data_IF_427511063631
#
_entry.id   IF_427511063631
#
_cell.length_a   1.000
_cell.length_b   1.000
_cell.length_c   1.000
_cell.angle_alpha   90.00
_cell.angle_beta   90.00
_cell.angle_gamma   90.00
#
_symmetry.space_group_name_H-M   'P 1'
#
loop_
_entity.id
_entity.type
_entity.pdbx_description
1 polymer ?
#
# COMPACT_ATOMS: atom_id res chain seq x y z
N UNK A 1 -15.16 50.43 16.63
CA UNK A 1 -16.47 49.53 16.19
C UNK A 1 -16.37 49.40 14.99
N UNK A 2 -15.48 48.03 14.97
CA UNK A 2 -15.47 47.49 13.23
C UNK A 2 -15.48 46.05 13.28
N UNK A 3 -15.19 45.66 14.16
CA UNK A 3 -15.38 44.28 14.09
C UNK A 3 -16.49 43.08 13.47
N UNK A 4 -17.43 43.75 13.73
CA UNK A 4 -18.52 42.62 12.95
C UNK A 4 -18.66 42.50 11.51
N UNK A 5 -18.17 43.56 10.73
CA UNK A 5 -17.88 43.19 9.03
C UNK A 5 -17.00 42.26 8.19
N UNK A 6 -16.02 42.12 9.25
CA UNK A 6 -14.82 41.49 8.62
C UNK A 6 -15.47 39.87 9.06
N UNK A 7 -16.31 39.59 10.35
CA UNK A 7 -16.56 38.33 10.55
C UNK A 7 -17.90 37.61 9.32
N UNK A 8 -18.44 39.09 9.01
CA UNK A 8 -19.73 38.86 8.24
C UNK A 8 -19.01 38.50 6.60
N UNK A 9 -17.85 38.88 6.55
CA UNK A 9 -17.06 38.88 5.06
C UNK A 9 -16.81 37.09 4.90
N UNK A 10 -16.19 36.79 6.18
CA UNK A 10 -15.40 35.32 5.93
C UNK A 10 -16.70 34.28 6.06
N UNK A 11 -17.46 34.71 6.65
CA UNK A 11 -18.83 33.78 6.56
C UNK A 11 -19.80 33.77 5.35
N UNK A 12 -19.33 34.67 4.98
CA UNK A 12 -20.33 34.78 3.53
C UNK A 12 -19.66 34.23 2.30
N UNK A 13 -18.09 34.74 2.36
CA UNK A 13 -17.02 33.15 1.55
C UNK A 13 -17.26 31.72 1.47
N UNK A 14 -17.04 31.50 2.30
CA UNK A 14 -17.56 30.21 3.54
C UNK A 14 -19.04 29.72 2.59
N UNK A 15 -19.92 30.75 2.58
CA UNK A 15 -21.64 30.32 2.36
C UNK A 15 -21.21 30.18 1.03
N UNK A 16 -20.34 31.27 0.23
CA UNK A 16 -20.73 31.28 -0.99
C UNK A 16 -19.89 29.96 -1.92
N UNK A 17 -18.97 29.21 -1.50
CA UNK A 17 -18.12 27.89 -1.86
C UNK A 17 -19.21 26.86 -1.55
N UNK A 18 -20.30 27.06 -0.40
CA UNK A 18 -20.96 25.75 -0.36
C UNK A 18 -22.66 25.81 -1.53
N UNK A 19 -22.46 26.64 -2.42
CA UNK A 19 -23.42 26.58 -3.33
C UNK A 19 -22.89 26.64 -4.65
N UNK A 20 -21.61 26.15 -4.88
CA UNK A 20 -21.50 26.05 -6.24
C UNK A 20 -22.42 24.33 -6.48
N UNK A 21 -22.77 24.91 -7.53
CA UNK A 21 -23.89 23.75 -8.47
C UNK A 21 -23.19 22.64 -8.72
N UNK A 22 -23.89 21.25 -7.91
CA UNK A 22 -23.56 20.09 -7.91
C UNK A 22 -23.06 19.66 -9.82
N UNK A 23 -22.00 19.62 -9.93
CA UNK A 23 -21.85 19.82 -11.27
C UNK A 23 -22.35 17.92 -11.86
N UNK A 24 -23.36 18.01 -12.79
CA UNK A 24 -24.04 17.01 -12.94
C UNK A 24 -22.74 15.68 -13.09
N UNK A 25 -23.09 14.27 -12.39
CA UNK A 25 -22.29 13.24 -12.45
C UNK A 25 -22.09 13.02 -13.80
N UNK A 26 -20.67 12.59 -13.87
CA UNK A 26 -19.89 12.16 -15.11
C UNK A 26 -20.86 11.03 -15.29
N UNK A 27 -21.42 10.23 -16.37
CA UNK A 27 -21.89 9.45 -16.19
C UNK A 27 -20.41 7.93 -16.38
N UNK A 28 -20.23 7.96 -15.27
CA UNK A 28 -19.33 6.91 -14.92
C UNK A 28 -19.38 5.09 -15.18
N UNK A 29 -20.64 4.80 -15.04
CA UNK A 29 -21.33 3.55 -15.39
C UNK A 29 -20.93 2.95 -16.42
N UNK A 30 -20.86 3.84 -18.05
CA UNK A 30 -20.40 3.29 -19.06
C UNK A 30 -19.47 2.71 -19.45
N UNK A 31 -19.57 1.27 -19.03
CA UNK A 31 -18.06 0.62 -19.77
C UNK A 31 -17.77 1.16 -20.82
N UNK A 32 -18.59 1.12 -22.05
CA UNK A 32 -17.67 1.29 -23.00
C UNK A 32 -16.85 2.82 -23.71
N UNK A 33 -17.39 3.73 -22.45
CA UNK A 33 -16.67 5.26 -22.30
C UNK A 33 -15.26 5.15 -21.65
N UNK A 34 -14.96 4.06 -21.08
CA UNK A 34 -13.45 3.55 -20.31
C UNK A 34 -12.44 4.18 -21.05
N UNK A 35 -11.43 5.18 -20.43
CA UNK A 35 -10.71 5.84 -21.24
C UNK A 35 -10.69 7.13 -22.20
N UNK A 36 -12.36 7.48 -21.90
CA UNK A 36 -12.60 9.01 -22.36
C UNK A 36 -13.34 9.59 -21.21
N UNK A 37 -13.53 8.88 -20.32
CA UNK A 37 -13.86 9.10 -19.03
C UNK A 37 -13.52 10.34 -18.34
N UNK A 38 -13.60 11.18 -17.19
CA UNK A 38 -13.39 12.16 -16.54
C UNK A 38 -13.80 11.75 -15.05
N UNK A 39 -12.68 10.37 -14.63
CA UNK A 39 -12.51 9.80 -13.61
C UNK A 39 -11.89 10.73 -12.26
N UNK A 40 -10.76 11.68 -12.52
CA UNK A 40 -9.55 12.18 -11.84
C UNK A 40 -10.31 12.98 -10.97
N UNK A 41 -10.23 13.27 -9.80
CA UNK A 41 -10.42 14.26 -8.77
C UNK A 41 -9.42 15.67 -9.06
N UNK A 42 -10.12 16.68 -8.83
CA UNK A 42 -9.84 18.26 -8.70
C UNK A 42 -8.36 18.38 -7.65
N UNK A 43 -7.20 18.33 -8.27
CA UNK A 43 -6.35 18.80 -6.99
C UNK A 43 -5.56 20.27 -7.46
N UNK A 44 -4.89 20.83 -6.32
CA UNK A 44 -3.75 21.90 -6.55
C UNK A 44 -2.69 21.46 -6.77
N UNK A 45 -2.58 19.85 -6.83
CA UNK A 45 -1.31 19.14 -7.20
C UNK A 45 -1.50 18.71 -8.76
N UNK A 46 -0.86 19.27 -9.20
CA UNK A 46 -0.51 18.91 -11.00
C UNK A 46 -0.11 17.85 -11.33
N UNK A 47 0.18 17.29 -12.37
CA UNK A 47 -0.24 15.73 -12.91
C UNK A 47 1.46 15.28 -12.94
N UNK A 48 2.40 16.60 -13.18
CA UNK A 48 4.06 16.33 -13.36
C UNK A 48 4.34 16.47 -11.94
N UNK A 49 3.85 17.12 -10.99
CA UNK A 49 4.40 17.21 -9.25
C UNK A 49 3.77 16.24 -8.82
N UNK A 50 3.05 15.48 -8.94
CA UNK A 50 2.47 14.36 -8.45
C UNK A 50 3.19 13.37 -8.96
N UNK A 51 3.58 13.31 -10.50
CA UNK A 51 5.10 11.77 -10.56
C UNK A 51 6.25 12.28 -10.07
N UNK A 52 6.25 13.66 -9.97
CA UNK A 52 7.77 13.96 -9.01
C UNK A 52 7.69 13.27 -7.36
N UNK A 53 6.31 13.79 -6.80
CA UNK A 53 6.37 13.21 -5.27
C UNK A 53 6.54 11.44 -5.36
N UNK A 54 6.27 10.66 -6.33
CA UNK A 54 5.61 9.30 -6.30
C UNK A 54 7.03 8.94 -6.65
N UNK A 55 7.83 9.25 -7.54
CA UNK A 55 9.23 9.30 -8.01
C UNK A 55 9.86 9.39 -6.66
N UNK A 56 9.99 10.17 -6.29
CA UNK A 56 11.14 10.21 -4.51
C UNK A 56 10.31 9.37 -3.60
N UNK A 57 9.12 9.11 -3.43
CA UNK A 57 8.54 7.98 -2.69
C UNK A 57 9.30 6.44 -3.55
N UNK A 58 8.96 6.48 -4.35
CA UNK A 58 9.22 5.19 -5.23
C UNK A 58 10.83 5.10 -4.59
N UNK A 59 11.87 5.75 -5.05
CA UNK A 59 13.12 5.66 -4.92
C UNK A 59 13.67 5.18 -3.77
N UNK A 60 12.51 6.11 -2.28
CA UNK A 60 12.97 5.38 -1.25
C UNK A 60 12.40 4.20 -0.68
N UNK A 61 11.54 3.67 -1.37
CA UNK A 61 10.33 2.11 -0.83
C UNK A 61 11.57 1.13 -1.66
N UNK A 62 12.34 1.28 -2.95
CA UNK A 62 13.31 0.87 -3.65
C UNK A 62 14.58 0.45 -2.86
N UNK A 63 14.82 1.18 -1.61
CA UNK A 63 16.07 1.18 -1.01
C UNK A 63 16.10 0.38 0.11
N UNK A 64 14.62 0.23 0.65
CA UNK A 64 14.03 0.14 2.00
C UNK A 64 13.53 -1.61 1.96
N UNK A 65 12.68 -1.80 0.56
CA UNK A 65 12.07 -2.90 0.33
C UNK A 65 12.97 -3.74 -0.63
N UNK A 66 12.76 -5.23 0.20
CA UNK A 66 13.40 -5.99 -0.41
C UNK A 66 12.75 -6.33 -2.10
N UNK A 67 13.08 -5.85 -3.31
CA UNK A 67 12.23 -5.99 -4.49
C UNK A 67 12.46 -7.40 -4.77
N UNK A 68 11.34 -8.11 -5.40
CA UNK A 68 11.89 -9.34 -6.22
C UNK A 68 11.84 -9.16 -7.09
N UNK A 69 13.70 -9.70 -7.47
CA UNK A 69 14.70 -9.69 -8.97
C UNK A 69 13.93 -10.54 -9.76
N UNK A 70 13.11 -11.46 -9.79
CA UNK A 70 13.44 -12.89 -10.56
C UNK A 70 12.51 -11.86 -12.43
N UNK A 71 13.33 -11.94 -13.16
CA UNK A 71 12.78 -11.22 -14.20
C UNK A 71 11.52 -11.58 -14.55
N UNK A 72 11.17 -12.99 -14.41
CA UNK A 72 9.78 -13.92 -15.39
C UNK A 72 8.63 -13.60 -14.23
N UNK A 73 8.92 -13.46 -13.22
CA UNK A 73 7.44 -12.96 -12.66
C UNK A 73 7.37 -11.72 -12.80
N UNK A 74 8.27 -10.84 -12.74
CA UNK A 74 7.83 -9.58 -13.04
C UNK A 74 7.73 -9.11 -14.18
N UNK A 75 8.27 -9.63 -15.24
CA UNK A 75 7.50 -9.48 -16.60
C UNK A 75 6.07 -9.82 -16.47
N UNK A 76 5.57 -11.34 -16.20
CA UNK A 76 4.49 -11.66 -15.84
C UNK A 76 3.42 -10.44 -15.00
N UNK A 77 3.45 -10.19 -13.73
CA UNK A 77 2.81 -9.44 -13.26
C UNK A 77 2.78 -8.06 -14.37
N UNK A 78 3.84 -7.38 -14.41
CA UNK A 78 3.82 -5.98 -15.34
C UNK A 78 2.75 -6.38 -16.52
N UNK A 79 2.65 -7.30 -17.37
CA UNK A 79 1.66 -7.90 -18.26
C UNK A 79 0.32 -7.59 -18.27
N UNK A 80 -0.06 -8.56 -17.10
CA UNK A 80 -1.04 -8.24 -16.18
C UNK A 80 -1.79 -6.70 -16.06
N UNK A 81 -0.58 -5.95 -15.07
CA UNK A 81 -0.72 -4.63 -15.05
C UNK A 81 -1.30 -3.82 -16.55
N UNK A 82 -0.42 -3.77 -17.03
CA UNK A 82 -0.16 -3.24 -18.29
C UNK A 82 -1.44 -3.46 -19.18
N UNK A 83 -1.99 -4.66 -18.70
CA UNK A 83 -3.13 -5.20 -20.06
C UNK A 83 -4.53 -3.97 -18.97
N UNK A 84 -4.56 -3.91 -17.77
CA UNK A 84 -5.70 -3.61 -17.22
C UNK A 84 -5.62 -2.07 -17.22
N UNK A 85 -4.50 -1.49 -17.16
CA UNK A 85 -3.71 0.22 -17.15
C UNK A 85 -4.65 0.61 -19.07
N UNK A 86 -4.38 -0.57 -20.01
CA UNK A 86 -4.70 0.01 -20.97
C UNK A 86 -6.05 0.49 -21.18
N UNK A 87 -6.54 -0.42 -20.54
CA UNK A 87 -8.43 -0.63 -20.35
C UNK A 87 -9.00 -0.06 -19.40
N UNK A 88 -8.47 1.39 -19.00
CA UNK A 88 -8.58 1.90 -17.64
C UNK A 88 -8.68 3.45 -18.24
N UNK A 89 -9.19 4.45 -17.62
CA UNK A 89 -9.64 5.31 -17.44
C UNK A 89 -7.62 6.46 -17.27
N UNK A 90 -6.37 5.52 -16.71
CA UNK A 90 -5.58 5.77 -16.39
C UNK A 90 -4.78 6.81 -17.33
N UNK A 91 -4.18 8.06 -16.82
CA UNK A 91 -3.72 9.14 -17.65
C UNK A 91 -2.29 9.08 -17.75
N UNK A 92 -1.91 8.15 -16.74
CA UNK A 92 -0.19 8.15 -16.45
C UNK A 92 0.12 6.63 -16.94
N UNK A 93 1.39 6.75 -16.60
CA UNK A 93 2.46 5.23 -17.12
C UNK A 93 2.16 4.96 -15.75
N UNK A 94 1.96 3.69 -16.02
CA UNK A 94 1.79 2.58 -14.63
C UNK A 94 3.26 1.98 -14.61
N UNK A 95 4.08 1.85 -13.24
CA UNK A 95 5.44 0.91 -13.28
C UNK A 95 4.91 0.31 -11.95
N UNK A 96 5.05 -0.92 -12.29
CA UNK A 96 5.12 -1.76 -11.15
C UNK A 96 6.15 -2.58 -10.34
N UNK A 97 5.70 -2.96 -9.04
CA UNK A 97 7.32 -3.72 -8.86
C UNK A 97 6.98 -4.40 -8.01
N UNK A 98 7.27 -5.80 -7.74
CA UNK A 98 7.35 -7.02 -6.75
C UNK A 98 8.15 -6.83 -5.60
N UNK A 99 7.54 -6.98 -4.35
CA UNK A 99 8.14 -6.90 -3.56
C UNK A 99 8.25 -8.56 -2.32
N UNK A 100 9.45 -8.43 -2.05
CA UNK A 100 9.57 -9.46 -1.42
C UNK A 100 9.04 -9.92 0.17
N UNK A 101 7.06 -9.77 0.28
CA UNK A 101 7.14 -9.99 1.45
C UNK A 101 5.94 -10.99 1.60
N UNK A 102 5.67 -11.64 2.39
CA UNK A 102 4.41 -12.26 2.54
C UNK A 102 3.27 -11.89 3.07
N UNK A 103 3.09 -10.61 3.10
CA UNK A 103 1.96 -9.75 3.70
C UNK A 103 1.15 -9.41 2.25
N UNK A 104 -0.40 -10.20 2.72
CA UNK A 104 -0.80 -10.19 1.47
C UNK A 104 -1.47 -8.34 1.18
N UNK A 105 -0.92 -7.45 0.19
CA UNK A 105 -0.89 -5.99 -0.14
C UNK A 105 -0.46 -5.96 -0.97
N UNK A 106 -0.96 -4.53 -1.74
CA UNK A 106 -0.43 -3.69 -3.07
C UNK A 106 -0.90 -2.58 -2.84
N UNK A 107 -0.43 -1.62 -3.15
CA UNK A 107 -0.32 -0.26 -2.97
C UNK A 107 0.16 0.76 -4.46
N UNK A 108 -0.74 2.13 -4.51
CA UNK A 108 -0.22 2.57 -5.33
C UNK A 108 0.14 3.91 -4.88
N UNK A 109 1.63 4.24 -5.19
CA UNK A 109 1.97 5.59 -4.88
C UNK A 109 1.46 7.01 -5.60
N UNK A 110 1.37 8.06 -5.41
CA UNK A 110 1.43 8.91 -6.34
C UNK A 110 2.14 9.06 -7.80
N UNK A 111 1.47 9.26 -9.08
CA UNK A 111 2.08 9.24 -10.38
C UNK A 111 2.12 7.93 -11.08
N UNK A 112 1.44 6.56 -10.21
CA UNK A 112 1.20 5.95 -10.83
C UNK A 112 2.73 4.58 -10.73
N UNK A 113 2.69 4.66 -9.63
CA UNK A 113 4.45 3.75 -9.23
C UNK A 113 3.39 3.14 -8.07
N UNK A 114 3.58 1.36 -8.92
CA UNK A 114 2.20 0.35 -7.58
C UNK A 114 3.63 -0.46 -7.21
N UNK A 115 3.52 -0.94 -6.64
CA UNK A 115 4.29 -2.27 -5.49
C UNK A 115 3.06 -3.44 -5.44
N UNK A 116 3.49 -4.41 -5.42
CA UNK A 116 2.61 -5.81 -5.45
C UNK A 116 3.25 -6.54 -4.35
N UNK A 117 2.95 -7.20 -3.14
CA UNK A 117 3.60 -8.07 -2.60
C UNK A 117 3.38 -9.66 -2.96
N UNK A 118 4.63 -10.56 -2.84
CA UNK A 118 4.63 -11.55 -3.69
C UNK A 118 3.42 -12.68 -2.06
N UNK A 119 2.94 -12.07 -1.47
CA UNK A 119 2.45 -12.74 -0.27
C UNK A 119 0.64 -12.49 -1.04
N UNK A 120 0.41 -11.35 -1.89
CA UNK A 120 -0.38 -11.21 -2.54
C UNK A 120 -0.84 -12.25 -3.78
N UNK A 121 0.50 -12.55 -4.67
CA UNK A 121 0.80 -12.93 -5.72
C UNK A 121 0.16 -15.12 -5.44
N UNK A 122 0.66 -15.06 -4.16
CA UNK A 122 0.40 -16.60 -3.81
C UNK A 122 -0.61 -16.93 -2.65
N UNK A 123 -1.35 -15.62 -2.16
CA UNK A 123 -2.92 -16.29 -1.43
C UNK A 123 -3.74 -15.87 -3.12
N UNK A 124 -3.61 -15.57 -3.65
CA UNK A 124 -4.74 -15.74 -4.89
C UNK A 124 -4.93 -17.17 -5.61
N UNK A 125 -5.76 -17.86 -5.73
CA UNK A 125 -6.23 -19.11 -6.29
C UNK A 125 -6.18 -19.05 -7.78
N UNK A 126 -6.37 -17.71 -7.99
CA UNK A 126 -6.94 -17.67 -9.80
C UNK A 126 -6.08 -16.19 -10.52
N UNK A 127 -5.84 -15.65 -11.69
CA UNK A 127 -5.33 -14.82 -11.95
C UNK A 127 -6.07 -13.19 -12.15
N UNK A 128 -7.18 -13.85 -12.48
CA UNK A 128 -8.14 -12.47 -12.09
C UNK A 128 -8.25 -11.88 -10.76
N UNK A 129 -8.12 -12.52 -9.42
CA UNK A 129 -7.88 -12.34 -7.94
C UNK A 129 -6.68 -11.54 -7.99
N UNK A 130 -5.33 -11.60 -8.77
CA UNK A 130 -4.70 -10.66 -8.64
C UNK A 130 -4.73 -9.43 -9.40
N UNK A 131 -5.05 -9.66 -10.65
CA UNK A 131 -5.97 -8.93 -11.93
C UNK A 131 -6.80 -7.93 -11.02
N UNK A 132 -7.39 -8.19 -10.44
CA UNK A 132 -8.87 -7.37 -9.16
C UNK A 132 -8.20 -6.66 -8.13
N UNK A 133 -7.25 -6.85 -7.51
CA UNK A 133 -6.16 -6.30 -6.59
C UNK A 133 -5.90 -5.07 -7.58
N UNK A 134 -4.95 -5.24 -8.34
CA UNK A 134 -4.17 -4.45 -9.54
C UNK A 134 -5.27 -3.63 -10.01
N UNK A 135 -6.30 -3.72 -10.44
CA UNK A 135 -7.53 -2.90 -10.98
C UNK A 135 -7.82 -2.05 -10.32
N UNK A 136 -7.78 -2.40 -8.65
CA UNK A 136 -8.40 -1.29 -7.59
C UNK A 136 -7.45 -0.39 -7.46
N UNK A 137 -6.27 -0.72 -7.64
CA UNK A 137 -5.12 0.11 -7.05
C UNK A 137 -4.89 1.25 -8.47
N UNK A 138 -5.11 0.67 -9.61
CA UNK A 138 -5.07 1.45 -10.86
C UNK A 138 -6.83 2.31 -10.93
N UNK A 139 -7.75 2.29 -10.28
CA UNK A 139 -8.82 2.82 -9.96
C UNK A 139 -8.40 4.06 -8.74
N UNK A 140 -7.19 3.89 -7.64
CA UNK A 140 -7.05 4.84 -6.62
C UNK A 140 -6.67 6.01 -7.87
N UNK A 141 -5.15 5.26 -8.66
CA UNK A 141 -4.84 6.42 -9.26
C UNK A 141 -5.56 7.13 -10.66
N UNK A 142 -6.13 6.09 -11.21
CA UNK A 142 -6.75 7.15 -12.26
C UNK A 142 -7.83 8.35 -11.41
N UNK A 143 -8.47 7.96 -10.19
CA UNK A 143 -9.45 9.07 -9.98
C UNK A 143 -7.97 10.01 -8.85
N UNK A 144 -7.22 9.98 -8.86
CA UNK A 144 -6.04 10.47 -8.32
C UNK A 144 -6.68 10.87 -6.84
N UNK A 145 -6.75 10.13 -6.17
CA UNK A 145 -7.20 10.07 -4.45
C UNK A 145 -6.31 11.01 -3.78
N UNK A 146 -5.06 9.92 -3.91
CA UNK A 146 -3.65 10.59 -3.18
C UNK A 146 -3.85 12.09 -3.58
N UNK A 147 -3.50 12.57 -4.40
CA UNK A 147 -3.58 14.24 -4.81
C UNK A 147 -4.84 14.94 -4.48
N UNK A 148 -5.93 14.24 -4.56
CA UNK A 148 -6.98 14.72 -3.88
C UNK A 148 -7.37 14.75 -2.70
N UNK A 149 -6.97 13.92 -1.38
CA UNK A 149 -6.46 13.64 -0.09
C UNK A 149 -5.21 14.79 0.05
N UNK A 150 -4.31 15.08 -0.58
CA UNK A 150 -3.32 15.89 -0.63
C UNK A 150 -4.20 17.61 -0.93
N UNK A 151 -4.65 17.59 -1.51
CA UNK A 151 -5.45 18.94 -1.37
C UNK A 151 -6.23 19.59 -0.70
N UNK A 152 -7.12 18.31 -0.37
CA UNK A 152 -8.05 18.63 0.87
C UNK A 152 -7.03 19.16 2.58
N UNK A 153 -6.03 18.01 2.59
CA UNK A 153 -5.09 18.31 3.81
C UNK A 153 -4.83 19.48 3.53
N UNK A 154 -3.69 20.33 2.57
CA UNK A 154 -3.54 21.40 1.93
C UNK A 154 -4.81 22.79 2.57
N UNK A 155 -6.05 22.36 1.94
CA UNK A 155 -6.57 23.29 2.23
C UNK A 155 -7.41 23.56 3.79
N UNK A 156 -7.56 22.35 4.50
CA UNK A 156 -7.47 22.46 6.01
C UNK A 156 -6.62 23.28 6.57
N UNK A 157 -4.64 22.53 6.62
CA UNK A 157 -4.03 23.59 7.24
C UNK A 157 -3.95 24.90 6.47
N UNK A 158 -4.72 25.38 5.68
CA UNK A 158 -4.55 27.05 5.08
C UNK A 158 -5.86 27.47 6.02
N UNK A 159 -6.96 26.43 5.81
CA UNK A 159 -7.94 26.92 6.84
C UNK A 159 -7.78 27.35 8.36
N UNK A 160 -7.02 26.69 8.92
CA UNK A 160 -6.29 26.80 10.19
C UNK A 160 -5.27 28.59 10.90
N UNK A 161 -5.05 28.84 9.65
CA UNK A 161 -4.03 30.05 9.93
C UNK A 161 -4.90 31.51 10.59
N UNK A 162 -6.20 31.63 10.16
CA UNK A 162 -7.11 32.42 10.60
C UNK A 162 -7.44 32.36 12.17
N UNK A 163 -7.19 31.26 12.62
CA UNK A 163 -7.34 30.71 14.14
C UNK A 163 -6.14 30.88 14.85
N UNK A 164 -5.50 31.13 14.25
CA UNK A 164 -3.93 31.68 15.03
C UNK A 164 -4.00 33.39 15.44
N UNK A 165 -5.04 33.91 14.46
CA UNK A 165 -5.57 35.08 15.19
C UNK A 165 -6.19 35.48 15.92
N UNK A 166 -6.82 34.30 16.44
CA UNK A 166 -7.79 34.64 17.13
C UNK A 166 -7.22 34.68 19.14
N UNK A 167 -7.78 35.45 19.70
CA UNK A 167 -7.47 35.25 21.19
C UNK A 167 -7.55 34.47 21.91
N UNK A 168 -6.58 33.61 22.07
CA UNK A 168 -7.49 32.47 23.03
C UNK A 168 -6.38 32.42 24.33
N UNK A 169 -6.34 31.41 25.30
CA UNK A 169 -5.61 31.01 26.45
C UNK A 169 -4.80 30.13 25.57
N UNK A 170 -3.17 30.09 26.28
CA UNK A 170 -2.43 29.23 26.05
C UNK A 170 -2.83 28.10 26.04
N UNK A 171 -3.58 27.24 27.12
CA UNK A 171 -3.93 26.12 27.42
C UNK A 171 -4.92 25.70 26.19
N UNK A 172 -5.95 26.53 26.15
CA UNK A 172 -7.07 26.24 24.46
C UNK A 172 -6.06 26.51 23.05
N UNK A 173 -5.02 27.28 22.65
CA UNK A 173 -3.90 27.03 21.75
C UNK A 173 -3.53 25.83 21.82
N UNK A 174 -2.70 25.34 22.87
CA UNK A 174 -2.25 24.03 23.21
C UNK A 174 -2.97 22.91 22.44
N UNK A 175 -3.76 22.75 23.25
CA UNK A 175 -4.96 21.88 22.78
C UNK A 175 -5.03 21.49 21.57
N UNK A 176 -5.77 22.38 20.88
CA UNK A 176 -6.02 22.88 19.45
C UNK A 176 -4.83 22.25 18.43
N UNK A 177 -3.31 22.81 18.93
CA UNK A 177 -2.04 22.49 18.23
C UNK A 177 -2.05 20.89 18.29
N UNK A 178 -2.28 20.43 19.46
CA UNK A 178 -1.84 18.86 19.77
C UNK A 178 -2.45 18.46 19.15
N UNK A 179 -4.68 18.81 18.95
CA UNK A 179 -5.45 17.67 17.88
C UNK A 179 -5.24 17.71 16.82
N UNK A 180 -4.41 18.99 16.22
CA UNK A 180 -3.92 19.23 14.95
C UNK A 180 -2.70 18.28 14.67
N UNK A 181 -1.45 18.06 15.20
CA UNK A 181 -0.33 17.71 15.40
C UNK A 181 -0.70 15.82 15.64
N UNK A 182 -1.55 15.61 16.01
CA UNK A 182 -1.62 14.32 16.16
C UNK A 182 -2.61 13.73 15.61
N UNK A 183 -3.90 14.28 15.36
CA UNK A 183 -4.88 13.89 14.71
C UNK A 183 -5.12 13.96 13.10
N UNK A 184 -4.65 15.11 12.43
CA UNK A 184 -4.48 14.97 11.12
C UNK A 184 -3.40 14.30 10.12
N UNK A 185 -2.40 14.24 10.52
CA UNK A 185 -1.25 13.32 9.80
C UNK A 185 -2.14 11.96 10.02
N UNK A 186 -2.49 11.30 11.04
CA UNK A 186 -2.93 9.88 10.60
C UNK A 186 -4.03 9.82 9.95
N UNK A 187 -5.02 10.69 9.68
CA UNK A 187 -6.23 10.70 9.03
C UNK A 187 -6.40 10.71 7.62
N UNK A 188 -4.81 10.69 7.06
CA UNK A 188 -4.19 11.07 5.68
C UNK A 188 -3.22 10.07 5.16
N UNK A 189 -2.73 8.65 5.84
CA UNK A 189 -2.68 8.24 5.52
C UNK A 189 -3.62 6.80 5.38
N UNK A 190 -4.91 7.07 5.25
CA UNK A 190 -5.77 5.98 4.51
C UNK A 190 -6.66 6.92 3.39
N UNK A 191 -7.04 5.91 2.68
CA UNK A 191 -8.49 6.33 1.82
C UNK A 191 -9.34 6.54 2.59
N UNK A 192 -10.56 7.29 2.11
CA UNK A 192 -11.79 7.71 2.55
C UNK A 192 -12.60 6.03 2.04
N UNK A 193 -13.56 6.18 3.17
CA UNK A 193 -15.02 5.26 2.36
C UNK A 193 -14.98 5.60 1.43
N UNK A 194 -15.39 6.45 1.13
CA UNK A 194 -16.07 6.54 -0.52
C UNK A 194 -14.63 6.50 -1.55
N UNK A 195 -13.52 7.12 -1.35
CA UNK A 195 -12.41 6.76 -2.31
C UNK A 195 -12.13 5.33 -2.77
N UNK A 196 -12.23 4.32 -1.15
CA UNK A 196 -12.35 2.94 -1.34
C UNK A 196 -13.62 2.44 -2.50
N UNK A 197 -14.52 2.72 -2.18
CA UNK A 197 -15.68 2.35 -3.08
C UNK A 197 -15.70 3.04 -4.35
N UNK A 198 -15.48 4.02 -4.59
CA UNK A 198 -14.81 4.60 -5.99
C UNK A 198 -13.89 3.83 -6.78
N UNK A 199 -12.60 3.17 -5.70
CA UNK A 199 -11.45 2.38 -6.42
C UNK A 199 -12.09 0.93 -6.98
N UNK A 200 -12.82 0.51 -5.69
CA UNK A 200 -13.31 -1.11 -6.40
C UNK A 200 -14.28 -0.52 -7.67
N UNK A 201 -15.05 0.51 -7.55
CA UNK A 201 -16.18 0.78 -8.65
C UNK A 201 -15.35 1.01 -10.08
N UNK A 202 -14.80 1.86 -10.11
CA UNK A 202 -13.64 1.45 -11.26
C UNK A 202 -12.76 0.28 -11.61
N UNK A 203 -12.34 -0.38 -10.34
CA UNK A 203 -11.27 -1.37 -10.68
C UNK A 203 -11.83 -2.64 -11.10
N UNK A 204 -13.41 -3.18 -10.92
CA UNK A 204 -14.43 -3.71 -11.46
C UNK A 204 -14.71 -3.28 -12.71
N UNK A 205 -14.87 -2.34 -13.14
CA UNK A 205 -14.75 -1.98 -14.81
C UNK A 205 -14.04 -2.56 -15.39
N UNK A 206 -12.89 -1.88 -15.10
CA UNK A 206 -11.67 -2.10 -15.44
C UNK A 206 -11.52 -3.76 -15.98
N UNK A 207 -11.86 -5.04 -14.90
CA UNK A 207 -11.23 -6.18 -14.78
C UNK A 207 -12.27 -6.64 -16.13
N UNK A 208 -13.55 -5.71 -16.09
CA UNK A 208 -14.46 -6.42 -16.95
C UNK A 208 -14.19 -5.77 -18.70
N UNK A 209 -13.26 -4.28 -18.93
CA UNK A 209 -13.03 -4.20 -19.94
C UNK A 209 -12.03 -5.07 -20.78
N UNK A 210 -10.68 -4.95 -19.44
CA UNK A 210 -9.63 -6.43 -20.08
C UNK A 210 -9.89 -7.79 -19.73
N UNK A 211 -11.64 -8.01 -19.35
CA UNK A 211 -11.84 -9.54 -19.60
C UNK A 211 -11.53 -10.37 -18.79
N UNK A 212 -11.48 -10.14 -17.26
CA UNK A 212 -11.25 -10.70 -16.74
C UNK A 212 -12.88 -10.44 -15.91
N UNK A 213 -12.88 -11.60 -14.83
CA UNK A 213 -14.18 -11.73 -14.10
C UNK A 213 -14.24 -10.91 -12.76
N UNK A 214 -15.58 -9.92 -13.01
CA UNK A 214 -15.01 -8.96 -11.88
C UNK A 214 -15.53 -9.22 -10.57
N UNK A 215 -16.43 -10.76 -10.25
CA UNK A 215 -16.65 -11.55 -9.22
C UNK A 215 -15.75 -11.99 -8.64
N UNK A 216 -14.02 -12.38 -9.23
CA UNK A 216 -13.09 -12.99 -8.65
C UNK A 216 -12.37 -11.64 -7.68
N UNK A 217 -12.18 -10.74 -7.83
CA UNK A 217 -12.28 -9.01 -7.38
C UNK A 217 -13.15 -9.83 -5.80
N UNK A 218 -14.37 -9.83 -5.82
CA UNK A 218 -15.26 -9.79 -4.54
C UNK A 218 -15.19 -11.20 -3.88
N UNK A 219 -14.71 -12.27 -4.68
CA UNK A 219 -13.90 -13.36 -3.81
C UNK A 219 -12.52 -13.58 -2.93
N UNK A 220 -11.89 -12.93 -3.94
CA UNK A 220 -10.44 -12.89 -2.81
C UNK A 220 -10.89 -11.78 -1.34
N UNK A 221 -11.61 -10.85 -2.00
CA UNK A 221 -11.99 -9.71 -0.61
C UNK A 221 -12.52 -10.74 0.33
N UNK A 222 -13.11 -11.18 -0.23
CA UNK A 222 -14.25 -12.43 1.20
C UNK A 222 -13.53 -13.56 1.86
N UNK A 223 -12.31 -13.96 1.09
CA UNK A 223 -11.19 -14.75 1.32
C UNK A 223 -9.95 -14.18 2.36
N UNK A 224 -9.94 -13.09 1.89
CA UNK A 224 -8.83 -12.11 2.75
C UNK A 224 -9.86 -11.96 4.18
N UNK A 225 -10.93 -11.67 4.29
CA UNK A 225 -11.60 -11.16 5.23
C UNK A 225 -11.78 -12.38 6.47
N UNK A 226 -12.40 -13.42 5.69
CA UNK A 226 -12.74 -14.86 6.60
C UNK A 226 -11.08 -15.05 7.27
N UNK A 227 -9.80 -15.22 6.51
CA UNK A 227 -8.47 -15.59 6.73
C UNK A 227 -8.16 -14.52 8.02
N UNK A 228 -8.37 -13.44 8.01
CA UNK A 228 -8.45 -12.31 9.12
C UNK A 228 -9.21 -12.42 10.25
N UNK A 229 -10.68 -13.55 10.05
CA UNK A 229 -11.42 -13.60 11.47
C UNK A 229 -11.03 -14.84 12.18
N UNK A 230 -10.33 -16.02 11.05
CA UNK A 230 -9.62 -17.37 11.87
C UNK A 230 -8.07 -17.18 11.95
N UNK A 231 -7.55 -16.04 12.28
CA UNK A 231 -6.45 -15.78 12.25
C UNK A 231 -5.99 -14.04 12.99
N UNK A 232 -6.55 -13.83 14.22
CA UNK A 232 -6.31 -12.34 13.58
C UNK A 232 -5.02 -12.09 14.44
N UNK A 233 -4.54 -10.89 13.92
CA UNK A 233 -3.44 -10.27 14.11
C UNK A 233 -1.93 -11.40 12.87
N UNK A 234 -2.47 -12.31 12.64
CA UNK A 234 -1.74 -12.64 11.43
C UNK A 234 -1.46 -12.19 10.20
N UNK A 235 -2.63 -11.43 10.12
CA UNK A 235 -2.62 -10.97 8.72
C UNK A 235 -3.39 -8.93 9.19
N UNK A 236 -2.79 -8.93 10.60
CA UNK A 236 -3.44 -7.69 10.59
C UNK A 236 -2.63 -6.51 9.82
N UNK A 237 -1.81 -6.71 8.81
CA UNK A 237 -1.13 -6.31 7.80
C UNK A 237 -1.72 -5.82 6.20
N UNK A 238 -2.83 -7.14 6.34
CA UNK A 238 -3.09 -7.34 4.62
C UNK A 238 -4.41 -6.70 4.87
N UNK A 239 -4.41 -5.61 3.48
CA UNK A 239 -4.82 -4.06 2.92
C UNK A 239 -4.80 -3.59 4.51
N UNK A 240 -4.01 -3.60 4.99
CA UNK A 240 -3.85 -2.13 6.18
C UNK A 240 -4.36 -0.62 5.60
N UNK A 241 -4.29 -0.42 4.47
CA UNK A 241 -4.48 0.60 4.08
C UNK A 241 -5.75 0.39 3.14
N UNK A 242 -5.91 -0.53 2.69
CA UNK A 242 -7.36 -0.28 2.07
C UNK A 242 -8.05 -1.69 2.50
N UNK A 243 -8.60 -1.81 4.18
CA UNK A 243 -9.51 -2.88 5.14
C UNK A 243 -10.47 -3.22 4.12
N UNK A 244 -11.34 -4.70 3.72
CA UNK A 244 -12.23 -5.06 3.17
C UNK A 244 -13.25 -4.74 4.12
N UNK A 245 -14.21 -4.15 3.80
CA UNK A 245 -15.73 -3.98 4.40
C UNK A 245 -16.50 -5.09 3.95
N UNK A 246 -17.53 -5.83 5.06
CA UNK A 246 -18.42 -6.27 4.30
C UNK A 246 -19.79 -5.69 3.48
N UNK A 247 -19.92 -4.29 3.84
CA UNK A 247 -20.33 -3.25 2.81
C UNK A 247 -19.62 -3.06 1.72
N UNK A 248 -18.27 -2.90 1.61
CA UNK A 248 -17.52 -2.91 0.23
C UNK A 248 -17.78 -4.16 -0.65
N UNK A 249 -18.10 -5.70 -0.17
CA UNK A 249 -18.43 -6.24 -0.86
C UNK A 249 -19.91 -6.08 -1.58
N UNK A 250 -20.62 -6.01 -0.52
CA UNK A 250 -22.27 -6.29 -1.18
C UNK A 250 -22.47 -4.73 -2.30
N UNK A 251 -21.62 -3.57 -2.09
CA UNK A 251 -21.65 -2.50 -2.92
C UNK A 251 -20.72 -2.97 -4.38
N UNK A 252 -19.82 -3.97 -4.20
CA UNK A 252 -19.76 -4.25 -5.79
C UNK A 252 -20.34 -5.48 -6.11
N UNK A 253 -21.11 -6.41 -5.63
CA UNK A 253 -21.89 -7.44 -5.96
C UNK A 253 -23.08 -6.31 -6.32
N UNK A 254 -23.17 -5.65 -5.90
CA UNK A 254 -24.88 -4.56 -6.65
C UNK A 254 -23.67 -4.38 -7.62
N UNK A 255 -22.96 -3.48 -8.23
CA UNK A 255 -22.48 -2.76 -9.55
C UNK A 255 -22.05 -3.76 -10.33
N UNK A 256 -21.87 -5.07 -9.95
CA UNK A 256 -21.66 -6.00 -11.21
C UNK A 256 -23.23 -6.15 -11.62
N UNK A 257 -23.89 -6.53 -10.77
CA UNK A 257 -25.25 -7.08 -11.35
C UNK A 257 -25.91 -6.00 -12.17
N UNK A 258 -25.81 -4.50 -11.85
CA UNK A 258 -26.64 -3.79 -12.27
C UNK A 258 -25.45 -3.17 -13.63
N UNK A 259 -24.21 -2.66 -13.25
CA UNK A 259 -23.78 -1.82 -14.66
C UNK A 259 -23.25 -2.92 -15.80
N UNK A 260 -22.65 -3.97 -15.07
CA UNK A 260 -21.91 -4.69 -15.83
C UNK A 260 -22.59 -6.05 -16.77
N UNK A 261 -22.92 -5.37 -18.32
CA UNK A 261 -23.17 -6.97 -19.07
C UNK A 261 -22.78 -8.08 -18.84
N UNK A 262 -23.02 -9.08 -18.65
CA UNK A 262 -23.05 -11.04 -18.41
C UNK A 262 -21.87 -10.61 -19.86
N UNK A 263 -20.52 -11.30 -19.70
CA UNK A 263 -19.73 -12.00 -20.94
C UNK A 263 -20.15 -13.22 -21.02
N UNK A 264 -19.99 -13.58 -22.14
CA UNK A 264 -20.08 -15.16 -22.78
C UNK A 264 -18.64 -15.65 -21.54
N UNK A 265 -17.94 -15.41 -21.80
CA UNK A 265 -16.45 -15.59 -21.53
C UNK A 265 -15.75 -15.03 -20.77
N UNK A 266 -15.00 -15.05 -19.86
CA UNK A 266 -13.92 -14.54 -18.76
C UNK A 266 -12.62 -14.70 -18.54
N UNK A 267 -11.58 -14.33 -18.68
CA UNK A 267 -10.36 -14.66 -18.27
C UNK A 267 -10.47 -15.14 -16.80
N UNK A 268 -10.32 -16.04 -16.62
CA UNK A 268 -9.99 -16.65 -15.11
C UNK A 268 -8.91 -16.57 -14.12
N UNK A 269 -8.48 -17.71 -15.47
CA UNK A 269 -6.83 -18.09 -14.81
C UNK A 269 -5.97 -18.48 -16.03
N UNK A 270 -4.73 -18.20 -15.85
CA UNK A 270 -3.51 -18.98 -17.12
C UNK A 270 -2.99 -20.62 -16.48
N UNK A 271 -2.52 -21.44 -17.18
CA UNK A 271 -1.21 -22.20 -16.84
C UNK A 271 -0.20 -21.05 -16.67
N UNK A 272 -0.07 -20.55 -17.31
CA UNK A 272 0.93 -19.39 -16.81
C UNK A 272 1.31 -18.82 -15.30
N UNK A 273 -0.59 -18.66 -14.82
CA UNK A 273 -0.06 -18.04 -13.54
C UNK A 273 0.33 -19.12 -12.71
N UNK A 274 0.00 -20.48 -12.89
CA UNK A 274 0.46 -21.59 -12.18
C UNK A 274 1.54 -21.94 -12.26
N UNK A 275 2.13 -21.54 -13.49
CA UNK A 275 3.90 -21.74 -13.73
C UNK A 275 4.58 -20.66 -12.66
N UNK A 276 4.09 -19.22 -12.76
CA UNK A 276 4.73 -18.58 -11.85
C UNK A 276 4.59 -18.47 -10.72
N UNK A 277 3.40 -19.00 -9.89
CA UNK A 277 3.13 -19.65 -8.23
C UNK A 277 4.27 -20.42 -8.20
N UNK A 278 4.25 -21.48 -9.00
CA UNK A 278 5.23 -22.65 -8.18
C UNK A 278 6.71 -22.10 -8.65
N UNK A 279 6.95 -21.24 -9.31
CA UNK A 279 8.72 -20.66 -9.35
C UNK A 279 8.36 -19.52 -8.25
N UNK A 280 7.59 -18.89 -7.89
CA UNK A 280 7.97 -17.97 -6.90
C UNK A 280 7.52 -18.60 -5.44
N UNK A 281 6.96 -19.74 -5.38
CA UNK A 281 6.84 -20.68 -4.40
C UNK A 281 8.12 -21.62 -3.92
N UNK A 282 8.99 -21.41 -5.34
CA UNK A 282 10.51 -22.10 -5.15
C UNK A 282 11.09 -20.94 -4.93
N UNK A 283 11.08 -19.98 -5.55
CA UNK A 283 12.35 -18.85 -4.72
C UNK A 283 12.04 -18.44 -3.86
N UNK A 284 11.11 -18.33 -3.06
CA UNK A 284 10.48 -18.05 -1.27
C UNK A 284 11.14 -18.64 -0.67
N UNK A 285 11.26 -20.63 -1.38
CA UNK A 285 11.81 -20.97 -0.34
C UNK A 285 13.13 -21.16 -0.31
N UNK A 286 13.90 -20.78 -1.42
CA UNK A 286 15.00 -20.29 -1.68
C UNK A 286 15.90 -19.60 -0.49
N UNK A 287 15.39 -18.33 -0.59
CA UNK A 287 15.66 -17.29 0.06
C UNK A 287 15.88 -17.44 1.94
N UNK A 288 14.71 -18.47 2.02
CA UNK A 288 14.22 -18.84 3.28
C UNK A 288 15.24 -19.57 3.75
N UNK A 289 16.08 -20.76 3.29
CA UNK A 289 16.77 -21.62 3.55
C UNK A 289 18.73 -20.51 3.08
N UNK A 290 19.04 -19.27 2.84
CA UNK A 290 19.87 -18.61 2.42
C UNK A 290 19.72 -17.79 3.54
N UNK A 291 18.96 -17.33 3.99
CA UNK A 291 18.74 -16.63 5.54
C UNK A 291 18.55 -17.63 6.83
N UNK A 292 18.68 -18.38 7.07
CA UNK A 292 18.77 -19.82 8.02
C UNK A 292 20.01 -19.57 7.86
N UNK A 293 21.21 -20.26 6.41
CA UNK A 293 22.57 -20.28 6.37
C UNK A 293 23.42 -19.31 7.15
N UNK A 294 23.04 -17.63 6.49
CA UNK A 294 23.49 -16.65 7.45
C UNK A 294 23.21 -16.59 8.22
N UNK A 295 22.53 -16.36 9.17
CA UNK A 295 22.08 -16.62 10.72
C UNK A 295 22.57 -17.67 11.57
N UNK A 296 23.55 -18.79 10.54
CA UNK A 296 23.64 -19.96 11.44
C UNK A 296 24.70 -19.29 12.54
N UNK A 297 25.17 -20.28 13.26
CA UNK A 297 26.41 -19.87 14.31
C UNK A 297 27.61 -20.33 13.44
N UNK A 298 28.54 -19.22 12.96
CA UNK A 298 29.76 -19.24 12.35
C UNK A 298 30.71 -19.63 12.86
N UNK A 299 31.25 -20.68 12.84
CA UNK A 299 32.53 -21.95 13.67
C UNK A 299 33.56 -20.73 13.69
N UNK A 300 33.85 -19.51 14.01
CA UNK A 300 35.11 -18.96 14.09
C UNK A 300 36.03 -19.26 14.10
N UNK A 301 37.03 -20.09 13.06
CA UNK A 301 38.68 -20.48 13.08
C UNK A 301 39.24 -19.95 13.60
N UNK A 302 39.81 -20.11 14.97
CA UNK A 302 40.54 -19.83 15.62
C UNK A 302 42.37 -19.68 14.97
N UNK A 303 42.03 -18.56 14.69
CA UNK A 303 43.58 -18.61 13.95
C UNK A 303 44.72 -18.47 14.39
N UNK A 304 45.38 -19.29 14.74
CA UNK A 304 46.57 -19.40 15.84
C UNK A 304 47.52 -19.01 15.06
N UNK A 305 47.80 -18.04 15.71
CA UNK A 305 49.35 -16.75 15.65
C UNK A 305 49.99 -17.75 16.59
N UNK A 306 50.82 -18.46 16.00
CA UNK A 306 52.31 -18.97 15.60
C UNK A 306 53.06 -17.24 16.09
N UNK A 307 53.52 -16.46 17.15
CA UNK A 307 54.57 -16.05 17.77
C UNK A 307 55.78 -16.32 18.29
N UNK A 308 56.72 -17.16 17.17
CA UNK A 308 57.83 -17.24 17.49
C UNK A 308 58.20 -15.84 18.32
N UNK A 309 58.78 -16.13 19.32
CA UNK A 309 59.71 -14.93 20.63
C UNK A 309 60.37 -15.71 21.10
N UNK A 310 61.63 -14.95 21.31
CA UNK A 310 62.75 -14.99 21.86
C UNK A 310 63.04 -14.36 23.16
N UNK A 311 63.35 -14.95 24.40
CA UNK A 311 63.89 -14.69 25.67
C UNK A 311 63.81 -13.21 26.46
N UNK A 312 63.83 -13.58 27.39
CA UNK A 312 64.39 -13.19 28.75
C UNK A 312 63.59 -12.38 29.91
N UNK A 313 63.94 -13.21 31.30
CA UNK A 313 64.95 -12.68 32.40
C UNK A 313 63.24 -12.40 33.21
N UNK A 314 63.36 -13.40 34.56
CA UNK A 314 63.55 -13.01 35.94
C UNK A 314 61.64 -13.01 36.78
N UNK A 315 62.04 -13.41 37.43
CA UNK A 315 61.63 -13.36 38.58
C UNK A 315 59.84 -13.59 39.25
N UNK A 316 60.28 -14.65 40.20
CA UNK A 316 58.67 -15.31 41.42
C UNK A 316 57.43 -15.13 41.41
N UNK A 317 57.32 -16.05 41.65
CA UNK A 317 56.46 -17.15 43.04
C UNK A 317 55.20 -15.93 43.33
N UNK A 318 54.33 -16.83 43.46
CA UNK A 318 52.87 -17.30 44.24
C UNK A 318 51.90 -17.04 43.47
N UNK A 319 50.85 -18.19 43.94
CA UNK A 319 50.31 -19.04 44.93
C UNK A 319 49.08 -19.72 44.25
N UNK A 320 48.93 -21.18 44.24
CA UNK A 320 47.33 -21.53 43.97
C UNK A 320 46.06 -21.10 44.02
N UNK A 321 45.42 -21.69 43.17
CA UNK A 321 44.06 -21.51 43.50
C UNK A 321 43.15 -22.72 42.03
N UNK A 322 42.55 -23.49 42.52
CA UNK A 322 41.69 -24.72 42.42
C UNK A 322 41.01 -24.24 41.48
N UNK A 323 41.58 -24.78 39.79
CA UNK A 323 40.35 -24.99 38.96
C UNK A 323 39.57 -26.02 38.86
N UNK A 324 38.15 -26.41 39.47
CA UNK A 324 37.34 -27.41 38.95
C UNK A 324 36.26 -27.16 37.43
N UNK A 325 36.28 -27.85 36.56
CA UNK A 325 35.41 -27.19 35.36
C UNK A 325 33.91 -27.82 36.04
N UNK A 326 32.87 -26.97 35.44
CA UNK A 326 31.34 -26.96 36.01
C UNK A 326 30.79 -28.40 35.49
N UNK A 327 30.13 -28.88 36.38
CA UNK A 327 28.94 -30.15 36.16
C UNK A 327 27.68 -29.73 36.24
N UNK A 328 27.30 -30.03 34.73
CA UNK A 328 25.70 -30.16 34.23
C UNK A 328 25.00 -30.68 35.09
N UNK A 329 23.72 -30.39 35.90
CA UNK A 329 22.86 -30.46 36.62
C UNK A 329 21.50 -30.68 35.83
N UNK A 330 21.28 -31.72 35.44
CA UNK A 330 20.23 -32.51 35.07
C UNK A 330 18.78 -31.44 35.85
N UNK A 331 18.05 -31.34 35.47
CA UNK A 331 16.44 -30.85 35.71
C UNK A 331 15.36 -32.36 35.55
N UNK A 332 15.01 -32.84 36.71
CA UNK A 332 13.88 -33.63 36.31
C UNK A 332 12.61 -32.68 35.71
#
# INVERSE_FOLDING_TARGET
MRKPRLVALLLVVILCWASLPGRAEDKKDDVSDIGDRKVAHRSIISQEKEIAIGKQYADQIDKEAKILKDPVINEYVNRVAQNLARNSDLTIPLTIKVIDDPAINAFTLPGGFMYLNTGTLLAADEEDQVAGVIAHEIGHAAARHWASSMTKQTILQFSMIPLMFIPMTAAVYMGVMEAYMNGVPLAFLKFSRKDEQEADFLGLQYMYKAGYDPNAFVGFFGKVMDEERRSPGSMAKVFADHPPTGDRIVASEEEIQKILPKKPEYLVSTSEFDDIKARLQTVMTQHKRQQKTDSGPTLRKKESTDKTSTQSGSGQQTDSGDDQPPVLKRRD
#
